data_IF_214730587253
#
_entry.id   IF_214730587253
#
_cell.length_a   1.000
_cell.length_b   1.000
_cell.length_c   1.000
_cell.angle_alpha   90.00
_cell.angle_beta   90.00
_cell.angle_gamma   90.00
#
_symmetry.space_group_name_H-M   'P 1'
#
loop_
_entity.id
_entity.type
_entity.pdbx_description
1 polymer ?
#
# COMPACT_ATOMS: atom_id res chain seq x y z
N UNK A 1 -53.47 -12.72 59.78
CA UNK A 1 -52.92 -13.83 58.96
C UNK A 1 -51.99 -13.77 58.15
N UNK A 2 -50.60 -13.63 58.44
CA UNK A 2 -49.28 -14.25 58.11
C UNK A 2 -49.14 -14.66 57.17
N UNK A 3 -48.65 -13.93 55.67
CA UNK A 3 -48.09 -15.01 54.65
C UNK A 3 -46.87 -14.71 54.16
N UNK A 4 -46.26 -16.18 54.64
CA UNK A 4 -44.79 -15.89 54.33
C UNK A 4 -44.43 -16.20 52.83
N UNK A 5 -44.21 -15.45 51.87
CA UNK A 5 -43.86 -15.62 50.91
C UNK A 5 -42.27 -16.12 50.68
N UNK A 6 -42.63 -17.90 50.79
CA UNK A 6 -40.93 -18.55 50.24
C UNK A 6 -40.42 -17.95 48.96
N UNK A 7 -39.39 -17.71 49.18
CA UNK A 7 -38.32 -17.00 48.03
C UNK A 7 -37.80 -18.70 47.50
N UNK A 8 -37.29 -18.52 46.15
CA UNK A 8 -37.16 -19.73 45.42
C UNK A 8 -35.35 -19.94 45.74
N UNK A 9 -35.22 -21.18 46.15
CA UNK A 9 -33.80 -21.41 46.47
C UNK A 9 -32.74 -20.95 45.66
N UNK A 10 -31.51 -20.58 45.24
CA UNK A 10 -30.57 -20.85 44.18
C UNK A 10 -30.10 -21.80 43.62
N UNK A 11 -30.42 -21.98 42.53
CA UNK A 11 -29.89 -22.98 41.54
C UNK A 11 -28.55 -23.40 41.74
N UNK A 12 -28.10 -24.81 42.19
CA UNK A 12 -27.25 -25.53 42.39
C UNK A 12 -25.79 -25.15 41.16
N UNK A 13 -24.91 -24.50 41.70
CA UNK A 13 -23.92 -24.79 40.47
C UNK A 13 -23.90 -26.34 39.63
N UNK A 14 -23.48 -26.18 39.00
CA UNK A 14 -22.94 -27.68 38.18
C UNK A 14 -21.71 -28.69 38.79
N UNK A 15 -21.64 -29.49 38.12
CA UNK A 15 -20.47 -30.13 38.83
C UNK A 15 -18.76 -29.41 37.68
N UNK A 16 -17.90 -29.12 38.19
CA UNK A 16 -17.31 -28.81 37.65
C UNK A 16 -16.65 -29.52 36.36
N UNK A 17 -16.24 -29.83 35.67
CA UNK A 17 -15.25 -30.52 34.67
C UNK A 17 -14.19 -31.14 35.13
N UNK A 18 -13.86 -32.43 34.98
CA UNK A 18 -12.20 -33.12 35.16
C UNK A 18 -11.05 -32.68 34.98
N UNK A 19 -10.48 -31.74 36.13
CA UNK A 19 -9.08 -31.37 35.88
C UNK A 19 -8.56 -32.19 34.97
N UNK A 20 -8.31 -31.31 33.68
CA UNK A 20 -7.26 -31.97 32.59
C UNK A 20 -8.57 -32.14 31.55
N UNK A 21 -9.90 -32.58 31.72
CA UNK A 21 -10.66 -32.83 30.32
C UNK A 21 -11.77 -31.82 30.40
N UNK A 22 -11.16 -31.41 28.91
CA UNK A 22 -12.54 -30.18 28.32
C UNK A 22 -14.06 -31.36 28.52
N UNK A 23 -15.15 -30.25 28.29
CA UNK A 23 -16.18 -30.56 28.24
C UNK A 23 -16.84 -30.54 26.88
N UNK A 24 -15.86 -30.44 26.33
CA UNK A 24 -16.25 -30.90 24.25
C UNK A 24 -14.78 -30.81 24.26
N UNK A 25 -14.11 -32.36 24.39
CA UNK A 25 -12.68 -32.67 23.55
C UNK A 25 -12.48 -32.64 22.23
N UNK A 26 -13.32 -32.56 21.50
CA UNK A 26 -13.60 -32.48 20.20
C UNK A 26 -13.47 -30.99 19.25
N UNK A 27 -13.12 -30.15 20.83
CA UNK A 27 -13.32 -28.59 20.32
C UNK A 27 -14.64 -28.21 19.49
N UNK A 28 -14.53 -26.75 19.16
CA UNK A 28 -15.96 -26.26 18.69
C UNK A 28 -15.91 -26.34 16.98
N UNK A 29 -16.72 -26.80 16.11
CA UNK A 29 -16.73 -27.58 14.90
C UNK A 29 -15.89 -26.87 14.04
N UNK A 30 -15.04 -26.88 13.15
CA UNK A 30 -14.03 -26.76 12.00
C UNK A 30 -15.31 -26.40 10.78
N UNK A 31 -14.65 -25.06 11.00
CA UNK A 31 -15.54 -24.04 10.12
C UNK A 31 -16.77 -23.54 10.80
N UNK A 32 -17.07 -22.91 11.86
CA UNK A 32 -18.31 -23.10 12.98
C UNK A 32 -17.73 -21.42 12.52
N UNK A 33 -19.05 -20.44 12.16
CA UNK A 33 -18.64 -18.82 12.49
C UNK A 33 -18.81 -18.72 13.37
N UNK A 34 -17.96 -17.76 14.09
CA UNK A 34 -18.78 -17.01 15.21
C UNK A 34 -19.73 -15.82 15.16
N UNK A 35 -20.18 -15.42 15.71
CA UNK A 35 -21.27 -14.15 15.89
C UNK A 35 -20.63 -13.07 15.34
N UNK A 36 -19.54 -12.61 15.43
CA UNK A 36 -18.71 -11.63 14.62
C UNK A 36 -18.41 -11.92 13.08
N UNK A 37 -18.41 -13.08 12.59
CA UNK A 37 -18.06 -13.48 11.48
C UNK A 37 -19.94 -13.47 10.34
N UNK A 38 -20.53 -13.79 11.36
CA UNK A 38 -21.87 -13.75 10.52
C UNK A 38 -22.58 -12.38 10.40
N UNK A 39 -22.05 -11.58 11.40
CA UNK A 39 -22.28 -9.74 11.38
C UNK A 39 -21.41 -9.47 10.20
N UNK A 40 -20.32 -9.55 10.38
CA UNK A 40 -19.50 -9.02 8.92
C UNK A 40 -20.14 -9.66 7.61
N UNK A 41 -20.16 -10.45 7.53
CA UNK A 41 -20.94 -11.44 6.38
C UNK A 41 -22.69 -10.70 5.87
N UNK A 42 -23.19 -10.64 6.90
CA UNK A 42 -24.07 -9.35 7.01
C UNK A 42 -24.14 -8.15 6.46
N UNK A 43 -22.74 -7.38 6.73
CA UNK A 43 -21.92 -6.29 6.73
C UNK A 43 -21.86 -6.19 4.81
N UNK A 44 -21.27 -7.05 4.57
CA UNK A 44 -21.03 -7.51 2.95
C UNK A 44 -21.76 -7.32 1.78
N UNK A 45 -23.30 -7.96 2.62
CA UNK A 45 -24.79 -8.04 1.82
C UNK A 45 -24.97 -6.44 1.66
N UNK A 46 -24.76 -5.69 2.51
CA UNK A 46 -25.18 -4.19 2.70
C UNK A 46 -24.32 -3.89 1.61
N UNK A 47 -22.84 -4.07 1.68
CA UNK A 47 -22.24 -3.30 1.07
C UNK A 47 -22.36 -1.77 0.00
N UNK A 48 -23.50 -1.79 -0.93
CA UNK A 48 -23.76 -1.12 -1.98
C UNK A 48 -24.71 0.01 -1.38
N UNK A 49 -25.58 -1.00 -0.64
CA UNK A 49 -26.64 0.29 0.08
C UNK A 49 -25.76 1.17 1.25
N UNK A 50 -24.80 0.82 1.66
CA UNK A 50 -23.65 1.26 2.79
C UNK A 50 -22.65 2.42 1.48
N UNK A 51 -22.50 2.04 0.99
CA UNK A 51 -22.11 3.19 -0.17
C UNK A 51 -22.95 3.81 -0.70
N UNK A 52 -23.77 3.90 -1.53
CA UNK A 52 -25.05 4.87 -1.61
C UNK A 52 -25.40 6.20 -0.29
N UNK A 53 -25.27 5.37 0.47
CA UNK A 53 -25.61 6.34 2.19
C UNK A 53 -24.57 6.89 2.48
N UNK A 54 -23.01 7.01 2.02
CA UNK A 54 -22.47 7.50 2.25
C UNK A 54 -22.09 8.79 1.19
N UNK A 55 -22.81 8.46 0.13
CA UNK A 55 -22.88 9.31 -0.94
C UNK A 55 -23.71 10.46 -0.59
N UNK A 56 -24.80 10.28 -0.47
CA UNK A 56 -25.46 11.29 0.67
C UNK A 56 -25.58 11.98 1.68
N UNK A 57 -24.66 11.33 2.81
CA UNK A 57 -24.35 11.81 3.75
C UNK A 57 -23.43 13.12 3.25
N UNK A 58 -22.20 12.94 2.06
CA UNK A 58 -21.35 13.17 1.75
C UNK A 58 -21.97 14.99 1.25
N UNK A 59 -23.28 14.48 0.45
CA UNK A 59 -23.46 15.50 -0.79
C UNK A 59 -24.31 16.23 0.58
N UNK A 60 -24.98 15.57 1.39
CA UNK A 60 -25.52 17.22 2.83
C UNK A 60 -24.22 17.77 3.83
N UNK A 61 -23.32 17.37 3.51
CA UNK A 61 -22.07 18.11 3.69
C UNK A 61 -21.67 17.30 5.41
N UNK A 62 -21.54 16.03 5.30
CA UNK A 62 -21.10 15.81 6.37
C UNK A 62 -19.45 15.55 5.93
N UNK A 63 -18.47 16.13 6.29
CA UNK A 63 -16.91 16.04 6.53
C UNK A 63 -16.18 14.70 6.59
N UNK A 64 -16.68 14.29 7.08
CA UNK A 64 -15.88 12.65 7.22
C UNK A 64 -16.32 11.70 6.32
N UNK A 65 -17.64 12.02 5.68
CA UNK A 65 -18.33 10.94 4.44
C UNK A 65 -17.44 11.46 3.08
N UNK A 66 -17.58 13.07 3.18
CA UNK A 66 -16.80 13.81 2.16
C UNK A 66 -15.23 13.31 1.91
N UNK A 67 -14.35 13.62 2.98
CA UNK A 67 -12.87 12.99 3.12
C UNK A 67 -12.77 11.51 3.02
N UNK A 68 -13.63 10.43 2.81
CA UNK A 68 -14.03 8.73 2.68
C UNK A 68 -13.99 8.59 1.23
N UNK A 69 -14.74 9.95 0.70
CA UNK A 69 -14.90 9.81 -0.60
C UNK A 69 -14.07 10.41 -1.63
N UNK A 70 -13.29 11.39 -1.34
CA UNK A 70 -12.24 12.41 -1.81
C UNK A 70 -10.74 11.11 -2.17
N UNK A 71 -10.54 10.82 -0.98
CA UNK A 71 -9.49 9.65 -0.66
C UNK A 71 -9.40 8.70 -1.25
N UNK A 72 -10.88 8.15 -2.18
CA UNK A 72 -11.04 7.21 -2.51
C UNK A 72 -11.28 7.47 -4.30
N UNK A 73 -11.93 8.93 -4.48
CA UNK A 73 -11.90 9.19 -6.15
C UNK A 73 -10.71 9.69 -6.57
N UNK A 74 -9.84 10.46 -5.54
CA UNK A 74 -8.69 10.79 -6.07
C UNK A 74 -7.63 9.91 -5.05
N UNK A 75 -7.09 8.88 -6.22
CA UNK A 75 -6.17 8.05 -5.83
C UNK A 75 -5.03 8.86 -5.62
N UNK A 76 -4.21 8.81 -4.74
CA UNK A 76 -2.84 9.99 -4.60
C UNK A 76 -1.90 9.53 -5.70
N UNK A 77 -1.86 10.41 -6.12
CA UNK A 77 -1.04 10.24 -7.77
C UNK A 77 0.06 9.94 -7.06
N UNK A 78 0.47 8.02 -7.98
CA UNK A 78 1.62 7.65 -7.44
C UNK A 78 2.66 8.24 -8.27
N UNK A 79 2.36 8.45 -9.62
CA UNK A 79 3.35 8.59 -10.39
C UNK A 79 2.64 9.61 -11.54
N UNK A 80 3.01 10.91 -11.66
CA UNK A 80 2.91 11.52 -12.92
C UNK A 80 3.64 11.30 -14.38
N UNK A 81 3.31 11.89 -15.53
CA UNK A 81 4.19 11.69 -16.10
C UNK A 81 5.15 13.15 -16.54
N UNK A 82 6.76 12.97 -15.79
CA UNK A 82 7.14 13.90 -15.82
C UNK A 82 7.39 14.83 -16.94
N UNK A 83 7.00 16.35 -17.08
CA UNK A 83 7.13 16.80 -18.19
C UNK A 83 8.14 17.47 -18.29
N UNK A 84 9.20 16.69 -18.44
CA UNK A 84 10.79 16.51 -18.29
C UNK A 84 11.65 16.55 -19.36
N UNK A 85 11.69 16.88 -20.62
CA UNK A 85 12.61 16.44 -21.94
C UNK A 85 13.86 16.43 -21.38
N UNK A 86 14.13 14.91 -20.97
CA UNK A 86 15.38 14.66 -21.04
C UNK A 86 16.36 15.03 -22.09
N UNK A 87 17.43 15.38 -22.11
CA UNK A 87 19.00 15.91 -22.84
C UNK A 87 19.21 14.28 -23.64
N UNK A 88 19.78 14.43 -24.57
CA UNK A 88 19.74 13.21 -25.31
C UNK A 88 21.33 13.07 -24.95
N UNK A 89 21.10 11.78 -24.02
CA UNK A 89 22.53 10.84 -23.42
C UNK A 89 23.21 9.98 -24.17
N UNK A 90 23.84 10.57 -25.22
CA UNK A 90 24.60 9.09 -25.88
C UNK A 90 25.82 9.09 -25.76
N UNK A 91 26.33 9.82 -24.49
CA UNK A 91 27.76 9.11 -24.41
C UNK A 91 27.85 10.11 -22.68
N UNK A 92 28.86 9.68 -21.87
CA UNK A 92 29.21 9.48 -20.25
C UNK A 92 29.38 11.14 -20.33
N UNK A 93 29.95 11.68 -21.38
CA UNK A 93 30.49 13.52 -21.02
C UNK A 93 29.14 14.30 -21.16
N UNK A 94 27.73 13.71 -21.78
CA UNK A 94 26.37 14.48 -21.50
C UNK A 94 26.25 14.23 -20.30
N UNK A 95 26.38 13.10 -19.18
CA UNK A 95 25.63 13.02 -17.76
C UNK A 95 25.64 14.37 -16.94
N UNK A 96 27.25 14.98 -16.95
CA UNK A 96 26.84 16.75 -16.42
C UNK A 96 25.97 17.58 -16.69
N UNK A 97 25.45 17.57 -18.30
CA UNK A 97 24.55 18.50 -18.79
C UNK A 97 23.00 17.62 -18.66
N UNK A 98 22.59 16.63 -18.50
CA UNK A 98 21.39 15.95 -17.63
C UNK A 98 21.00 16.73 -16.06
N UNK A 99 21.99 16.66 -15.52
CA UNK A 99 22.18 17.05 -13.47
C UNK A 99 22.17 18.15 -13.77
N UNK A 100 22.69 19.29 -15.05
CA UNK A 100 22.38 20.93 -15.00
C UNK A 100 20.73 21.06 -15.25
N UNK A 101 20.67 20.50 -16.27
CA UNK A 101 18.85 20.89 -16.76
C UNK A 101 18.00 20.39 -15.28
N UNK A 102 18.17 19.25 -14.71
CA UNK A 102 17.56 18.73 -13.28
C UNK A 102 17.69 19.75 -12.46
N UNK A 103 18.78 20.31 -12.34
CA UNK A 103 18.87 21.77 -11.32
C UNK A 103 17.89 22.78 -11.46
N UNK A 104 18.26 23.14 -13.04
CA UNK A 104 17.47 24.26 -13.16
C UNK A 104 15.77 24.26 -12.92
N UNK A 105 15.29 22.56 -13.71
CA UNK A 105 14.17 22.49 -13.44
C UNK A 105 13.33 22.35 -11.95
N UNK A 106 14.12 21.64 -11.13
CA UNK A 106 14.15 22.08 -9.42
C UNK A 106 13.57 23.66 -8.84
N UNK A 107 14.87 23.88 -9.52
CA UNK A 107 14.79 25.45 -9.25
C UNK A 107 13.41 26.44 -9.38
N UNK A 108 12.96 25.55 -10.35
CA UNK A 108 11.75 26.83 -11.70
C UNK A 108 10.30 25.90 -10.63
N UNK A 109 10.40 24.55 -9.79
CA UNK A 109 9.40 23.62 -9.20
C UNK A 109 8.48 22.74 -9.98
N UNK A 110 9.40 22.68 -11.48
CA UNK A 110 8.85 21.84 -12.37
C UNK A 110 8.74 20.31 -11.91
N UNK A 111 9.66 20.05 -11.39
CA UNK A 111 9.98 18.89 -10.80
C UNK A 111 10.71 19.13 -9.40
N UNK A 112 9.64 17.85 -8.60
CA UNK A 112 9.96 17.91 -6.84
C UNK A 112 11.36 17.15 -7.03
N UNK A 113 11.65 17.30 -5.66
CA UNK A 113 13.05 16.15 -5.38
C UNK A 113 12.47 15.03 -5.06
N UNK A 114 11.35 14.32 -4.66
CA UNK A 114 11.19 13.09 -5.12
C UNK A 114 11.90 12.47 -6.61
N UNK A 115 10.87 13.19 -7.68
CA UNK A 115 10.97 13.00 -8.99
C UNK A 115 12.62 12.63 -9.21
N UNK A 116 13.43 13.63 -9.05
CA UNK A 116 14.89 14.05 -9.29
C UNK A 116 15.75 12.74 -8.77
N UNK A 117 14.76 12.45 -7.89
CA UNK A 117 16.04 11.09 -7.48
C UNK A 117 15.65 9.88 -7.67
N UNK A 118 14.42 9.53 -8.02
CA UNK A 118 14.29 8.65 -9.41
C UNK A 118 14.94 9.27 -10.92
N UNK A 119 15.05 10.10 -10.97
CA UNK A 119 15.45 10.37 -12.60
C UNK A 119 17.00 10.19 -12.47
N UNK A 120 17.66 10.30 -11.09
CA UNK A 120 19.22 10.50 -11.07
C UNK A 120 19.78 8.60 -10.80
N UNK A 121 18.80 7.84 -10.03
CA UNK A 121 18.92 6.25 -9.73
C UNK A 121 18.65 6.00 -11.69
N UNK A 122 17.77 6.51 -12.48
CA UNK A 122 17.80 6.07 -13.91
C UNK A 122 19.45 6.33 -14.51
N UNK A 123 19.50 7.62 -14.73
CA UNK A 123 21.53 8.22 -15.33
C UNK A 123 22.27 7.58 -14.31
N UNK A 124 22.00 7.24 -13.41
CA UNK A 124 23.09 5.88 -12.80
C UNK A 124 23.33 4.58 -13.52
N UNK A 125 21.91 4.05 -13.87
CA UNK A 125 21.53 2.46 -14.27
C UNK A 125 22.43 2.98 -15.86
N UNK A 126 22.32 4.27 -16.39
CA UNK A 126 22.57 4.46 -17.86
C UNK A 126 23.73 4.53 -18.04
N UNK A 127 24.56 5.24 -17.33
CA UNK A 127 26.06 5.54 -17.22
C UNK A 127 26.58 4.24 -17.08
N UNK A 128 26.27 3.13 -15.65
CA UNK A 128 26.99 1.93 -16.06
C UNK A 128 26.77 1.37 -17.52
N UNK A 129 25.71 1.13 -18.24
CA UNK A 129 25.38 0.85 -19.67
C UNK A 129 26.35 1.60 -20.33
N UNK A 130 26.55 2.89 -20.80
CA UNK A 130 27.38 3.50 -21.27
C UNK A 130 28.97 2.88 -20.96
N UNK A 131 29.58 2.88 -19.67
CA UNK A 131 30.97 3.01 -19.64
C UNK A 131 31.28 1.05 -19.64
N UNK A 132 30.30 0.39 -19.78
CA UNK A 132 30.28 -1.60 -19.83
C UNK A 132 30.87 -1.13 -21.27
N UNK A 133 29.91 -0.49 -22.17
CA UNK A 133 29.93 -0.94 -23.94
C UNK A 133 31.37 0.46 -24.04
N UNK A 134 31.21 1.35 -23.58
CA UNK A 134 32.92 2.02 -24.14
C UNK A 134 34.27 1.15 -23.67
N UNK A 135 34.33 0.51 -22.09
CA UNK A 135 35.31 -0.10 -21.71
C UNK A 135 35.46 -1.35 -22.89
N UNK A 136 34.26 -2.00 -23.07
CA UNK A 136 34.33 -3.63 -24.04
C UNK A 136 35.06 -3.25 -25.35
N UNK A 137 34.55 -1.94 -26.16
CA UNK A 137 35.31 -1.29 -27.36
C UNK A 137 37.10 -1.28 -26.70
N UNK A 138 36.91 -0.64 -26.00
CA UNK A 138 38.39 -0.07 -25.67
C UNK A 138 39.07 -1.45 -25.77
N UNK A 139 38.69 -2.43 -25.10
CA UNK A 139 39.16 -3.83 -24.63
C UNK A 139 39.68 -4.38 -25.85
N UNK A 140 38.32 -4.74 -26.89
CA UNK A 140 38.56 -5.21 -28.10
C UNK A 140 39.55 -4.15 -28.52
N UNK A 141 40.03 -3.28 -28.95
CA UNK A 141 40.30 -2.38 -29.57
C UNK A 141 42.45 -2.78 -29.27
N UNK A 142 42.34 -2.36 -27.77
CA UNK A 142 43.79 -3.20 -27.33
C UNK A 142 44.50 -4.71 -27.55
N UNK A 143 43.26 -5.41 -27.65
CA UNK A 143 43.21 -6.97 -28.07
C UNK A 143 43.97 -7.57 -29.54
N UNK A 144 43.28 -6.50 -30.22
CA UNK A 144 43.36 -6.46 -31.42
C UNK A 144 44.51 -5.82 -32.39
N UNK A 145 45.20 -4.63 -31.53
CA UNK A 145 46.87 -4.42 -31.54
C UNK A 145 47.51 -5.12 -30.95
N UNK A 146 47.56 -6.10 -29.53
CA UNK A 146 48.20 -6.78 -29.43
C UNK A 146 48.59 -8.05 -29.95
N UNK A 147 47.59 -8.26 -31.15
CA UNK A 147 47.86 -9.65 -31.74
C UNK A 147 48.68 -9.38 -33.19
N UNK A 148 49.02 -8.17 -33.74
CA UNK A 148 49.76 -7.61 -34.02
C UNK A 148 51.41 -7.59 -33.91
#
# INVERSE_FOLDING_TARGET
MSNESQSPRPARRGRPFQKGQSGNPMGRPKGSRNKANSIAQGVFGKARALAEKVVDLALEGNLVCLRICVERLVAPKKDAPLGFNLPEIGAVANIPKLFTAMTAKLGEGEITPSEIRTLTDFAEVFRKVLETVEIEQRVEALEQNSKK
#
